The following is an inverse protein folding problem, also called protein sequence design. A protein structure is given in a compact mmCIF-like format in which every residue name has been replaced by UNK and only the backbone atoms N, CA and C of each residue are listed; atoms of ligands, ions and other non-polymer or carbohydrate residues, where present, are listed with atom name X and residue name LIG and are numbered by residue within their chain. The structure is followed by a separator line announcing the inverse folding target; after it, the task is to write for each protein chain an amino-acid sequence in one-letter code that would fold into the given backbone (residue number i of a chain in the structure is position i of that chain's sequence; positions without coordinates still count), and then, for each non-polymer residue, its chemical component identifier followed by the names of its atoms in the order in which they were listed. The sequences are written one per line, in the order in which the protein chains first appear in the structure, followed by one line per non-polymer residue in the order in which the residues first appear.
data_IF_742296221392
#
_entry.id   IF_742296221392
#
_cell.length_a   1.000
_cell.length_b   1.000
_cell.length_c   1.000
_cell.angle_alpha   90.00
_cell.angle_beta   90.00
_cell.angle_gamma   90.00
#
_symmetry.space_group_name_H-M   'P 1'
#
loop_
_entity.id
_entity.type
_entity.pdbx_description
1 polymer ?
#
# COMPACT_ATOMS: atom_id res chain seq x y z
N UNK A 1 -20.85 -6.05 -15.68
CA UNK A 1 -19.95 -5.37 -16.22
C UNK A 1 -19.36 -5.09 -14.07
N UNK A 2 -18.33 -5.22 -13.45
CA UNK A 2 -17.74 -4.75 -12.52
C UNK A 2 -17.72 -3.37 -12.34
N UNK A 3 -18.46 -3.03 -11.20
CA UNK A 3 -18.15 -1.48 -10.31
C UNK A 3 -17.29 -1.09 -10.15
N UNK A 4 -16.42 -0.30 -10.69
CA UNK A 4 -15.48 0.23 -10.38
C UNK A 4 -14.99 0.87 -9.29
N UNK A 5 -13.43 0.57 -8.20
CA UNK A 5 -13.51 1.03 -7.45
C UNK A 5 -12.86 2.22 -7.29
N UNK A 6 -13.04 3.11 -6.89
CA UNK A 6 -11.93 4.49 -6.25
C UNK A 6 -11.68 5.18 -5.20
N UNK A 7 -10.24 5.16 -5.03
CA UNK A 7 -9.73 5.69 -4.18
C UNK A 7 -9.88 7.55 -3.60
N UNK A 8 -10.57 8.43 -2.73
CA UNK A 8 -10.72 9.65 -2.31
C UNK A 8 -9.43 9.60 -1.13
N UNK A 9 -8.75 10.40 -1.28
CA UNK A 9 -8.03 11.00 -0.20
C UNK A 9 -8.25 11.23 1.10
N UNK A 10 -9.94 12.28 0.91
CA UNK A 10 -10.10 12.55 2.41
C UNK A 10 -11.55 12.17 2.77
N UNK A 11 -11.96 11.89 3.58
CA UNK A 11 -12.61 11.71 4.47
C UNK A 11 -14.19 12.05 3.64
N UNK A 12 -14.89 10.83 3.58
CA UNK A 12 -16.32 10.74 2.62
C UNK A 12 -17.32 11.05 3.78
N UNK A 13 -18.45 12.06 2.96
CA UNK A 13 -19.63 11.51 4.06
C UNK A 13 -20.45 10.41 3.66
N UNK A 14 -21.77 10.04 4.33
CA UNK A 14 -22.40 9.31 4.65
C UNK A 14 -22.57 9.24 3.08
N UNK A 15 -23.82 10.47 3.30
CA UNK A 15 -24.32 10.63 1.52
C UNK A 15 -24.47 12.00 1.17
N UNK A 16 -24.88 12.62 -0.07
CA UNK A 16 -24.46 13.68 -0.59
C UNK A 16 -23.49 13.87 -1.44
N UNK A 17 -23.07 15.25 -2.36
CA UNK A 17 -22.32 15.36 -3.41
C UNK A 17 -20.99 15.14 -3.11
N UNK A 18 -20.31 14.56 -3.83
CA UNK A 18 -18.49 15.09 -3.51
C UNK A 18 -17.54 15.11 -5.43
N UNK A 19 -16.91 16.33 -5.00
CA UNK A 19 -16.13 16.17 -6.37
C UNK A 19 -15.08 15.25 -6.12
N UNK A 20 -14.54 14.50 -7.64
CA UNK A 20 -13.36 13.73 -6.79
C UNK A 20 -12.10 14.26 -7.17
N UNK A 21 -11.11 13.68 -7.12
CA UNK A 21 -9.77 14.33 -6.61
C UNK A 21 -8.56 14.14 -8.11
N UNK A 22 -8.02 15.40 -8.42
CA UNK A 22 -7.92 15.21 -9.81
C UNK A 22 -7.05 13.94 -10.20
N UNK A 23 -6.69 13.18 -9.44
CA UNK A 23 -6.22 11.90 -9.95
C UNK A 23 -7.43 10.96 -10.24
N UNK A 24 -7.78 10.75 -9.11
CA UNK A 24 -9.71 10.21 -9.58
C UNK A 24 -10.40 10.75 -10.88
N UNK A 25 -10.62 11.62 -11.07
CA UNK A 25 -11.25 12.59 -11.92
C UNK A 25 -10.64 11.93 -13.20
N UNK A 26 -9.45 12.24 -13.64
CA UNK A 26 -8.60 11.80 -14.35
C UNK A 26 -8.63 10.29 -15.01
N UNK A 27 -8.88 8.92 -13.89
CA UNK A 27 -9.28 8.17 -14.05
C UNK A 27 -10.25 7.79 -14.37
N UNK A 28 -11.41 8.46 -13.67
CA UNK A 28 -12.55 7.80 -14.34
C UNK A 28 -13.19 8.62 -15.47
N UNK A 29 -12.52 9.83 -15.33
CA UNK A 29 -13.29 10.55 -17.33
C UNK A 29 -12.24 10.30 -18.37
N UNK A 30 -10.92 10.09 -17.91
CA UNK A 30 -10.02 10.09 -19.05
C UNK A 30 -9.63 8.31 -19.46
N UNK A 31 -9.58 7.66 -18.46
CA UNK A 31 -9.19 6.55 -18.60
C UNK A 31 -10.51 5.06 -19.00
N UNK A 32 -11.08 5.47 -17.84
CA UNK A 32 -12.19 4.69 -18.13
C UNK A 32 -13.09 5.16 -18.94
N UNK A 33 -13.63 6.30 -19.17
CA UNK A 33 -14.48 7.00 -20.26
C UNK A 33 -15.89 7.03 -19.33
N UNK A 34 -16.17 7.37 -18.98
CA UNK A 34 -17.31 6.71 -17.93
C UNK A 34 -17.91 7.96 -17.71
N UNK A 35 -19.17 7.98 -17.78
CA UNK A 35 -20.70 8.61 -18.33
C UNK A 35 -21.41 8.95 -16.82
N UNK A 36 -22.35 9.93 -16.64
CA UNK A 36 -23.14 10.39 -16.18
C UNK A 36 -24.32 8.94 -15.59
N UNK A 37 -24.49 8.52 -14.87
CA UNK A 37 -25.38 7.74 -14.48
C UNK A 37 -24.90 6.54 -14.48
N UNK A 38 -23.56 6.40 -14.19
CA UNK A 38 -22.94 5.32 -14.24
C UNK A 38 -22.57 5.20 -12.89
N UNK A 39 -22.42 3.81 -11.97
CA UNK A 39 -21.66 3.48 -10.95
C UNK A 39 -20.15 3.61 -10.64
N UNK A 40 -19.60 3.80 -9.02
CA UNK A 40 -18.37 3.74 -9.12
C UNK A 40 -18.87 3.57 -7.42
N UNK A 41 -17.85 3.06 -7.19
CA UNK A 41 -17.84 1.89 -5.49
C UNK A 41 -16.62 3.50 -5.01
N UNK A 42 -16.45 4.05 -4.19
CA UNK A 42 -15.71 4.66 -3.68
C UNK A 42 -15.21 4.36 -2.04
N UNK A 43 -13.95 4.58 -1.58
CA UNK A 43 -13.47 4.51 -0.47
C UNK A 43 -12.39 5.47 0.10
N UNK A 44 -12.16 5.60 1.26
CA UNK A 44 -11.42 7.03 1.55
C UNK A 44 -10.00 5.76 2.71
N UNK A 45 -10.41 4.65 2.87
CA UNK A 45 -9.00 4.67 3.70
C UNK A 45 -9.87 4.50 5.32
N UNK A 46 -11.36 4.38 5.48
CA UNK A 46 -11.91 4.23 7.10
C UNK A 46 -12.86 2.90 7.19
N UNK A 47 -11.81 2.48 6.35
CA UNK A 47 -12.73 0.74 6.23
C UNK A 47 -14.17 0.65 5.75
N UNK A 48 -14.65 1.28 4.95
CA UNK A 48 -15.86 1.68 4.31
C UNK A 48 -15.79 1.73 3.13
N UNK A 49 -17.29 1.34 2.13
CA UNK A 49 -17.37 1.95 0.95
C UNK A 49 -18.35 2.57 0.36
N UNK A 50 -18.61 3.34 -0.10
CA UNK A 50 -19.08 4.60 -0.76
C UNK A 50 -20.12 4.19 -1.80
N UNK A 51 -20.80 3.43 -2.11
CA UNK A 51 -21.57 3.08 -3.43
C UNK A 51 -21.83 4.64 -4.17
N UNK A 52 -21.41 4.97 -5.13
CA UNK A 52 -22.27 5.99 -5.01
C UNK A 52 -22.62 6.41 -7.57
N UNK A 53 -22.80 6.99 -7.63
CA UNK A 53 -23.72 7.91 -9.24
C UNK A 53 -22.69 8.82 -9.74
N UNK A 54 -22.21 9.05 -11.27
CA UNK A 54 -21.37 9.93 -11.50
C UNK A 54 -22.90 10.85 -11.60
N UNK A 55 -22.96 12.04 -11.14
CA UNK A 55 -23.83 13.15 -11.42
C UNK A 55 -23.22 14.06 -12.69
N UNK A 56 -22.02 14.31 -12.54
CA UNK A 56 -21.64 15.30 -13.51
C UNK A 56 -20.02 14.59 -13.68
N UNK A 57 -19.62 15.02 -15.54
CA UNK A 57 -18.48 14.36 -15.81
C UNK A 57 -18.38 15.41 -16.73
N UNK A 58 -16.88 16.00 -16.47
CA UNK A 58 -16.28 16.82 -17.73
C UNK A 58 -14.94 16.29 -17.48
N UNK A 59 -14.09 16.68 -18.50
CA UNK A 59 -13.07 16.85 -19.17
C UNK A 59 -11.77 17.03 -18.06
N UNK A 60 -12.23 18.10 -16.99
CA UNK A 60 -11.18 18.33 -15.68
C UNK A 60 -11.93 18.11 -14.86
N UNK A 61 -13.30 17.76 -14.32
CA UNK A 61 -13.64 17.48 -12.80
C UNK A 61 -14.99 16.12 -13.58
N UNK A 62 -14.73 15.14 -11.82
CA UNK A 62 -16.15 14.54 -12.20
C UNK A 62 -16.86 14.56 -10.69
N UNK A 63 -17.94 14.43 -10.39
CA UNK A 63 -18.68 14.71 -9.51
C UNK A 63 -19.81 13.39 -9.40
N UNK A 64 -19.76 12.73 -8.21
CA UNK A 64 -20.26 11.62 -8.00
C UNK A 64 -21.77 12.06 -6.54
N UNK A 65 -22.64 11.18 -6.69
CA UNK A 65 -23.64 11.47 -5.55
C UNK A 65 -23.34 9.91 -4.81
N UNK A 66 -23.01 10.30 -3.48
CA UNK A 66 -22.58 8.86 -2.49
C UNK A 66 -24.13 8.69 -2.27
N UNK A 67 -24.25 7.66 -2.07
CA UNK A 67 -25.40 6.85 -1.69
C UNK A 67 -26.11 6.74 -0.64
N UNK A 68 -24.65 5.82 -0.29
CA UNK A 68 -24.53 5.13 1.72
C UNK A 68 -23.15 5.22 1.58
N UNK A 69 -22.72 5.09 3.03
CA UNK A 69 -21.88 4.42 3.76
C UNK A 69 -22.21 3.11 4.31
N UNK A 70 -20.82 2.10 3.85
CA UNK A 70 -21.27 0.88 3.78
C UNK A 70 -20.20 0.05 4.84
N UNK A 71 -20.37 -0.35 6.21
CA UNK A 71 -18.76 -1.22 6.66
C UNK A 71 -18.62 -2.56 6.50
N UNK A 72 -17.44 -2.53 5.70
CA UNK A 72 -16.93 -4.14 4.81
C UNK A 72 -15.57 -3.89 5.16
N UNK A 73 -15.15 -4.40 6.03
CA UNK A 73 -13.67 -4.80 6.78
C UNK A 73 -13.40 -5.92 6.36
N UNK A 74 -12.41 -6.22 5.49
CA UNK A 74 -11.89 -7.46 4.69
C UNK A 74 -10.84 -7.73 4.61
N UNK A 75 -9.86 -6.60 6.19
CA UNK A 75 -8.70 -6.40 6.48
C UNK A 75 -8.39 -7.79 7.63
N UNK A 76 -6.86 -8.19 6.90
CA UNK A 76 -6.47 -9.24 8.18
C UNK A 76 -6.55 -8.93 9.94
N UNK A 77 -6.82 -9.56 10.50
CA UNK A 77 -6.81 -9.26 11.91
C UNK A 77 -4.56 -9.01 11.95
N UNK A 78 -4.04 -9.54 11.44
CA UNK A 78 -2.73 -9.56 11.35
C UNK A 78 -2.21 -8.12 10.46
N UNK A 79 -1.73 -7.29 11.92
CA UNK A 79 -0.72 -6.23 11.32
C UNK A 79 0.47 -6.68 10.87
N UNK A 80 0.86 -6.64 9.52
CA UNK A 80 2.21 -6.68 8.97
C UNK A 80 2.72 -5.32 8.44
N UNK A 81 4.26 -4.83 9.06
CA UNK A 81 4.74 -4.33 8.56
C UNK A 81 5.86 -4.50 7.55
N UNK A 82 6.35 -4.25 6.27
CA UNK A 82 7.26 -5.09 5.55
C UNK A 82 8.34 -3.98 5.86
N UNK A 83 9.67 -4.65 5.88
CA UNK A 83 11.05 -3.47 5.62
C UNK A 83 11.51 -4.38 4.46
N UNK A 84 11.00 -3.46 3.29
CA UNK A 84 11.49 -4.24 1.90
C UNK A 84 13.00 -3.49 1.32
N UNK A 85 14.26 -3.92 1.58
CA UNK A 85 15.08 -3.58 0.76
C UNK A 85 14.95 -2.91 -0.47
N UNK A 86 15.45 -2.22 -1.05
CA UNK A 86 14.79 -1.32 -2.48
C UNK A 86 15.78 -2.00 -3.51
N UNK A 87 14.83 -3.16 -4.43
CA UNK A 87 15.12 -3.96 -5.44
C UNK A 87 15.36 -3.02 -6.69
N UNK A 88 15.72 -2.97 -7.67
CA UNK A 88 15.94 -3.04 -9.17
C UNK A 88 14.87 -2.89 -9.82
N UNK A 89 14.69 -2.10 -10.67
CA UNK A 89 13.69 -1.77 -11.99
C UNK A 89 12.03 -2.29 -11.22
N UNK A 90 11.48 -3.04 -12.28
CA UNK A 90 10.18 -3.18 -11.81
C UNK A 90 10.16 -3.78 -10.52
N UNK A 91 11.13 -4.70 -10.05
CA UNK A 91 10.45 -5.35 -9.01
C UNK A 91 10.21 -5.06 -7.31
N UNK A 92 10.62 -4.04 -7.23
CA UNK A 92 10.11 -2.80 -6.01
C UNK A 92 8.70 -2.36 -6.11
N UNK A 93 7.95 -2.35 -7.48
CA UNK A 93 6.91 -2.08 -7.98
C UNK A 93 6.07 -3.34 -7.74
N UNK A 94 6.63 -4.60 -8.10
CA UNK A 94 5.64 -5.89 -8.28
C UNK A 94 5.35 -6.27 -6.84
N UNK A 95 6.47 -6.11 -5.89
CA UNK A 95 7.01 -6.36 -4.64
C UNK A 95 5.54 -5.66 -4.27
N UNK A 96 5.61 -4.17 -4.11
CA UNK A 96 4.25 -3.45 -3.45
C UNK A 96 2.91 -4.05 -4.10
N UNK A 97 3.00 -3.96 -5.15
CA UNK A 97 1.27 -4.54 -5.74
C UNK A 97 1.25 -5.58 -4.46
N UNK A 98 2.03 -6.40 -4.85
CA UNK A 98 1.49 -8.27 -4.21
C UNK A 98 1.52 -8.20 -2.53
N UNK A 99 2.34 -7.17 -2.05
CA UNK A 99 1.99 -6.99 -0.70
C UNK A 99 0.66 -6.55 -0.14
N UNK A 100 0.58 -5.31 -0.92
CA UNK A 100 -0.81 -4.95 -0.61
C UNK A 100 -1.60 -5.74 -0.72
N UNK A 101 -1.92 -6.72 -1.98
CA UNK A 101 -2.94 -7.76 -2.12
C UNK A 101 -3.03 -8.70 -1.18
N UNK A 102 -1.56 -8.90 -0.75
CA UNK A 102 -1.52 -10.00 0.64
C UNK A 102 -2.02 -9.40 1.80
N UNK A 103 -2.26 -8.06 2.51
CA UNK A 103 -2.54 -8.06 3.58
C UNK A 103 -1.59 -6.97 4.13
N UNK A 104 -0.80 -6.41 3.27
CA UNK A 104 0.53 -5.31 4.05
C UNK A 104 -0.38 -4.12 4.52
N UNK A 105 -0.02 -4.17 5.83
CA UNK A 105 -0.42 -2.29 6.74
C UNK A 105 0.52 -1.17 6.70
N UNK A 106 1.85 -2.03 6.34
CA UNK A 106 2.58 -1.11 6.03
C UNK A 106 3.93 -1.19 5.40
N UNK A 107 4.86 -0.46 4.47
CA UNK A 107 5.89 -1.08 3.90
C UNK A 107 6.80 0.35 3.96
N UNK A 108 8.34 0.00 4.53
CA UNK A 108 9.12 0.77 4.43
C UNK A 108 10.44 0.33 3.73
N UNK A 109 10.55 1.21 2.49
CA UNK A 109 11.46 1.06 1.40
C UNK A 109 12.97 1.13 2.25
N UNK A 110 13.64 -0.08 2.38
CA UNK A 110 15.42 0.10 3.12
C UNK A 110 16.32 0.45 1.90
N UNK A 111 17.37 0.97 2.65
CA UNK A 111 18.86 0.62 2.67
C UNK A 111 19.28 -0.16 3.19
N UNK A 112 19.89 -1.37 1.99
CA UNK A 112 21.27 -1.77 3.02
C UNK A 112 22.54 -1.63 1.81
N UNK A 113 23.77 -2.19 2.66
CA UNK A 113 24.82 -1.97 1.49
C UNK A 113 24.75 -2.63 0.76
N UNK A 114 24.13 -3.57 0.71
CA UNK A 114 24.52 -4.14 -0.80
C UNK A 114 23.16 -3.46 -1.77
N UNK A 115 22.19 -2.60 -1.48
CA UNK A 115 21.15 -2.21 -2.01
C UNK A 115 21.97 -1.52 -3.68
N UNK A 116 21.47 -1.46 -4.61
CA UNK A 116 22.19 -2.03 -5.50
C UNK A 116 21.51 -0.64 -6.31
N UNK A 117 20.90 0.09 -5.57
CA UNK A 117 20.19 1.47 -6.09
C UNK A 117 20.37 2.74 -5.10
N UNK A 118 20.94 3.47 -5.98
CA UNK A 118 21.55 5.03 -5.72
C UNK A 118 20.64 5.93 -6.39
N UNK A 119 19.93 6.77 -5.52
CA UNK A 119 19.15 8.11 -5.56
C UNK A 119 19.36 8.93 -4.58
N UNK A 120 19.24 10.44 -4.79
CA UNK A 120 19.36 11.05 -4.25
C UNK A 120 17.74 11.40 -3.53
N UNK A 121 17.83 12.70 -2.64
CA UNK A 121 16.54 12.43 -1.79
C UNK A 121 14.84 12.86 -2.48
N UNK A 122 15.48 13.81 -3.59
CA UNK A 122 14.52 14.31 -4.68
C UNK A 122 14.11 13.13 -5.42
N UNK A 123 15.01 12.02 -5.84
CA UNK A 123 14.07 11.02 -6.46
C UNK A 123 13.29 10.17 -5.97
N UNK A 124 14.15 9.81 -4.52
CA UNK A 124 13.06 9.28 -2.94
C UNK A 124 12.12 10.02 -3.06
N UNK A 125 11.92 10.95 -3.18
CA UNK A 125 10.24 11.41 -2.82
C UNK A 125 9.42 11.00 -4.45
N UNK A 126 9.72 11.39 -5.07
CA UNK A 126 9.23 11.06 -6.75
C UNK A 126 9.09 9.28 -6.77
N UNK A 127 9.98 8.56 -6.48
CA UNK A 127 9.79 6.88 -6.28
C UNK A 127 8.59 7.09 -4.70
N UNK A 128 8.67 7.44 -4.14
CA UNK A 128 7.69 7.24 -2.87
C UNK A 128 6.33 7.64 -3.40
N UNK A 129 6.00 8.77 -3.81
CA UNK A 129 4.76 9.01 -4.56
C UNK A 129 4.21 8.22 -5.40
N UNK A 130 5.47 7.86 -6.25
CA UNK A 130 4.84 6.69 -7.43
C UNK A 130 4.70 5.27 -6.97
N UNK A 131 4.97 4.86 -5.68
CA UNK A 131 5.07 3.75 -4.73
C UNK A 131 3.53 3.85 -3.99
N UNK A 132 3.54 4.92 -3.60
CA UNK A 132 2.25 5.11 -2.94
C UNK A 132 0.51 5.29 -3.73
N UNK A 133 0.81 5.53 -5.07
CA UNK A 133 -0.09 5.16 -6.75
C UNK A 133 -0.41 3.58 -6.86
N UNK A 134 0.93 2.81 -6.44
CA UNK A 134 0.62 1.76 -6.79
C UNK A 134 -0.18 0.90 -6.05
N UNK A 135 -0.08 1.34 -4.61
CA UNK A 135 -0.61 0.33 -3.54
C UNK A 135 -2.01 0.94 -3.67
N UNK A 136 -2.13 2.41 -4.29
CA UNK A 136 -4.20 2.59 -4.16
C UNK A 136 -4.64 1.95 -5.62
N UNK A 137 -3.88 1.71 -6.35
CA UNK A 137 -4.30 0.78 -7.48
C UNK A 137 -4.34 -0.56 -7.26
N UNK A 138 -3.63 -1.01 -6.36
CA UNK A 138 -3.62 -2.36 -5.73
C UNK A 138 -4.94 -2.44 -4.95
N UNK A 139 -5.26 -2.19 -4.00
CA UNK A 139 -6.35 -1.76 -3.59
C UNK A 139 -7.48 -1.34 -4.09
N UNK A 140 -7.60 -0.54 -5.16
CA UNK A 140 -8.94 -0.07 -5.95
C UNK A 140 -9.01 -1.87 -6.87
N UNK A 141 -7.92 -2.71 -7.07
CA UNK A 141 -8.09 -4.04 -7.72
C UNK A 141 -8.58 -4.95 -6.96
N UNK A 142 -7.79 -5.12 -5.71
CA UNK A 142 -8.10 -6.29 -5.07
C UNK A 142 -9.34 -5.93 -3.97
N UNK A 143 -9.63 -4.93 -3.83
CA UNK A 143 -11.18 -4.67 -2.98
C UNK A 143 -10.34 -4.03 -1.66
N UNK A 144 -9.63 -4.00 -1.63
CA UNK A 144 -8.92 -3.85 0.22
C UNK A 144 -9.73 -1.72 0.38
N UNK A 145 -10.40 -1.54 1.16
CA UNK A 145 -10.50 -0.13 1.59
C UNK A 145 -9.60 0.41 2.99
N UNK A 146 -8.58 -0.10 3.03
CA UNK A 146 -7.64 0.54 3.65
C UNK A 146 -6.13 0.83 3.01
N UNK A 147 -5.55 1.79 2.29
CA UNK A 147 -4.39 1.95 1.41
C UNK A 147 -3.26 1.89 2.91
N UNK A 148 -2.12 0.70 2.39
CA UNK A 148 -1.39 0.70 3.19
C UNK A 148 -0.63 1.73 3.23
N UNK A 149 0.62 2.03 4.33
CA UNK A 149 1.41 3.44 4.21
C UNK A 149 3.09 2.74 3.92
N UNK A 150 3.07 3.90 2.79
CA UNK A 150 4.83 3.75 2.11
C UNK A 150 5.01 4.66 3.29
N UNK A 151 6.27 3.99 3.91
CA UNK A 151 6.92 4.86 4.91
C UNK A 151 8.22 5.82 4.37
N UNK A 152 8.77 7.19 4.43
CA UNK A 152 10.35 7.55 3.70
C UNK A 152 10.75 6.55 4.54
N UNK A 153 11.94 6.50 3.03
CA UNK A 153 13.03 5.44 2.46
C UNK A 153 14.01 5.68 4.04
N UNK A 154 13.93 4.62 4.31
CA UNK A 154 15.86 4.89 5.40
C UNK A 154 16.66 3.78 5.46
N UNK A 155 17.32 3.93 6.42
CA UNK A 155 19.04 2.77 6.40
C UNK A 155 18.30 1.48 7.36
N UNK A 156 18.50 0.79 6.98
CA UNK A 156 18.14 -0.58 7.27
C UNK A 156 18.84 -0.75 8.98
N UNK A 157 19.79 -0.39 9.30
CA UNK A 157 19.81 -0.36 10.50
C UNK A 157 19.20 0.55 11.39
N UNK A 158 18.62 1.89 10.79
CA UNK A 158 18.35 2.78 11.85
C UNK A 158 16.84 2.01 12.10
N UNK A 159 15.76 1.36 10.94
CA UNK A 159 14.75 0.46 11.09
C UNK A 159 14.95 -0.35 11.86
N UNK A 160 16.09 -1.19 11.94
CA UNK A 160 16.32 -2.62 12.96
C UNK A 160 16.28 -1.99 14.55
N UNK A 161 16.81 -0.90 14.35
CA UNK A 161 17.33 -0.05 15.48
C UNK A 161 15.88 0.65 16.62
N UNK A 162 14.74 0.94 15.47
CA UNK A 162 13.44 1.43 16.00
C UNK A 162 12.70 0.31 16.98
N UNK A 163 12.07 0.75 18.66
CA UNK A 163 11.44 -0.27 18.92
C UNK A 163 10.24 -0.88 18.06
N UNK A 164 9.66 -2.40 18.82
CA UNK A 164 8.56 -2.41 17.84
C UNK A 164 7.94 -3.50 18.96
N UNK A 165 6.86 -3.37 19.28
CA UNK A 165 5.57 -4.44 20.00
C UNK A 165 5.41 -5.20 19.18
N UNK A 166 5.83 -6.81 18.31
CA UNK A 166 5.40 -7.32 18.28
C UNK A 166 7.01 -8.14 17.58
N UNK A 167 6.43 -9.45 16.61
CA UNK A 167 7.54 -10.66 16.46
C UNK A 167 8.27 -9.79 15.39
N UNK A 168 9.47 -9.97 15.17
CA UNK A 168 10.58 -9.43 14.40
C UNK A 168 10.94 -10.39 13.58
N UNK A 169 10.70 -10.85 11.97
CA UNK A 169 11.35 -11.78 11.39
C UNK A 169 11.89 -11.57 10.29
N UNK A 170 12.94 -12.36 10.10
CA UNK A 170 13.92 -11.90 8.71
C UNK A 170 14.01 -13.88 8.12
N UNK A 171 13.80 -13.91 6.22
CA UNK A 171 13.41 -15.00 5.81
C UNK A 171 14.97 -14.64 5.52
N UNK A 172 15.38 -16.28 5.89
CA UNK A 172 16.73 -16.56 5.60
C UNK A 172 17.12 -18.31 5.19
N UNK A 173 17.60 -18.19 4.40
CA UNK A 173 17.04 -19.66 3.68
C UNK A 173 18.26 -20.76 4.04
N UNK A 174 18.78 -20.36 5.61
CA UNK A 174 19.39 -21.49 5.73
C UNK A 174 18.98 -20.97 7.49
N UNK A 175 17.60 -20.31 7.88
CA UNK A 175 16.95 -20.57 9.30
C UNK A 175 16.99 -21.73 9.89
N UNK A 176 17.67 -21.74 11.01
CA UNK A 176 16.98 -22.54 12.06
C UNK A 176 15.17 -23.31 12.64
N UNK A 177 14.53 -22.39 12.09
CA UNK A 177 13.16 -22.09 13.00
C UNK A 177 12.31 -21.97 11.15
N UNK A 178 11.39 -23.17 11.60
CA UNK A 178 10.16 -22.55 9.97
C UNK A 178 9.48 -21.64 10.74
N UNK A 179 8.29 -21.25 9.79
CA UNK A 179 7.38 -20.08 10.64
C UNK A 179 6.19 -20.85 11.13
N UNK A 180 5.85 -22.27 10.97
CA UNK A 180 5.30 -22.83 11.57
C UNK A 180 5.60 -23.59 13.22
N UNK A 181 6.75 -23.22 13.50
CA UNK A 181 7.37 -23.51 14.82
C UNK A 181 7.13 -21.98 15.58
N UNK A 182 6.61 -20.92 14.88
CA UNK A 182 6.24 -19.43 15.54
C UNK A 182 5.55 -19.20 16.74
N UNK A 183 6.22 -18.46 17.93
CA UNK A 183 4.26 -18.67 19.15
C UNK A 183 3.30 -18.14 18.44
N UNK A 184 2.20 -19.00 18.84
CA UNK A 184 1.13 -18.01 18.41
C UNK A 184 0.05 -17.47 19.87
N UNK A 185 -0.61 -16.56 19.58
CA UNK A 185 -1.17 -16.05 18.46
C UNK A 185 -0.23 -15.21 18.24
N UNK A 186 0.00 -14.22 17.01
CA UNK A 186 0.91 -13.21 16.88
C UNK A 186 -0.24 -12.27 15.61
N UNK A 187 -0.34 -11.50 16.41
CA UNK A 187 -0.86 -10.28 16.06
C UNK A 187 -0.16 -9.12 15.29
N UNK A 188 0.76 -8.91 15.39
CA UNK A 188 1.33 -8.06 14.93
C UNK A 188 3.24 -8.36 14.15
N UNK A 189 3.41 -8.41 13.17
CA UNK A 189 4.43 -8.79 12.23
C UNK A 189 5.55 -7.71 11.99
N UNK A 190 6.71 -7.87 11.89
CA UNK A 190 7.73 -6.49 10.91
C UNK A 190 7.98 -7.48 10.27
N UNK A 191 8.32 -7.65 8.76
CA UNK A 191 9.17 -8.66 8.14
C UNK A 191 10.49 -8.16 7.50
N UNK A 192 11.38 -8.26 7.69
CA UNK A 192 12.50 -7.85 6.58
C UNK A 192 12.60 -8.47 5.57
N UNK A 193 12.59 -8.08 4.31
CA UNK A 193 13.28 -9.06 3.24
C UNK A 193 14.25 -7.84 2.54
N UNK A 194 15.54 -8.82 2.24
CA UNK A 194 16.72 -8.47 1.54
C UNK A 194 16.91 -7.86 0.40
N UNK A 195 17.70 -7.24 -0.56
CA UNK A 195 17.86 -7.13 -1.99
C UNK A 195 17.74 -8.38 -2.50
N UNK A 196 17.90 -8.53 -4.07
CA UNK A 196 18.55 -9.30 -4.72
C UNK A 196 20.10 -10.24 -4.35
N UNK A 197 21.31 -9.05 -4.33
CA UNK A 197 22.24 -9.66 -3.41
C UNK A 197 22.33 -10.36 -1.83
N UNK A 198 21.48 -10.38 -1.56
CA UNK A 198 20.96 -10.54 -0.08
C UNK A 198 21.92 -9.82 0.98
N UNK A 199 21.57 -10.18 2.04
CA UNK A 199 22.14 -9.42 3.46
C UNK A 199 23.50 -9.17 3.36
N UNK A 200 24.61 -8.13 3.65
CA UNK A 200 25.73 -8.24 3.92
C UNK A 200 25.69 -9.16 5.50
N UNK A 201 27.22 -9.24 5.70
CA UNK A 201 27.55 -9.61 7.34
C UNK A 201 27.13 -8.25 7.88
N UNK A 202 27.26 -7.11 8.09
CA UNK A 202 27.03 -5.81 8.83
C UNK A 202 25.45 -5.84 8.68
N UNK A 203 25.06 -6.02 7.43
CA UNK A 203 23.80 -5.74 7.50
C UNK A 203 22.81 -6.78 8.54
N UNK A 204 23.33 -8.20 8.11
CA UNK A 204 22.91 -8.96 9.52
C UNK A 204 23.15 -9.08 11.18
N UNK A 205 23.77 -7.97 11.15
CA UNK A 205 24.23 -7.71 12.42
C UNK A 205 23.36 -6.73 13.40
N UNK A 206 22.80 -5.83 12.39
CA UNK A 206 21.35 -5.11 12.89
C UNK A 206 20.30 -6.26 13.17
N UNK A 207 20.69 -6.94 12.53
CA UNK A 207 18.75 -7.91 12.80
C UNK A 207 18.55 -8.61 13.77
N UNK A 208 19.84 -8.91 14.36
CA UNK A 208 20.12 -9.73 15.48
C UNK A 208 19.49 -9.81 16.40
#
# INVERSE_FOLDING_TARGET
MRIPRIYHPQPLPSQGTVMLSDDAANHVGRVMRMQVGQQVLLFDGSNAEFPAVISNASKKSVEVEIQARVENSIESPLDIHLGQVISRGDKMEFTIQKSVELGVNTITPLISERCGVKLNAERFEKKLEQWQKIAIAACEQCGRNVVPTIRPVMKLEQWCAEEYDGLKLNLHPRAHYSINTLPTPVTKVRLLIGPEGGLSAEDRKSVV
#
